data_IF_746316893696
#
_entry.id   IF_746316893696
#
_cell.length_a   1.000
_cell.length_b   1.000
_cell.length_c   1.000
_cell.angle_alpha   90.00
_cell.angle_beta   90.00
_cell.angle_gamma   90.00
#
_symmetry.space_group_name_H-M   'P 1'
#
loop_
_entity.id
_entity.type
_entity.pdbx_description
1 polymer ?
#
# COMPACT_ATOMS: atom_id res chain seq x y z
N UNK A 1 25.77 16.93 -9.65
CA UNK A 1 25.27 16.93 -11.15
C UNK A 1 24.86 15.75 -11.58
N UNK A 2 25.97 14.65 -11.79
CA UNK A 2 25.52 13.12 -12.85
C UNK A 2 24.76 12.46 -12.50
N UNK A 3 24.39 12.39 -10.51
CA UNK A 3 23.24 12.03 -9.87
C UNK A 3 21.96 12.20 -10.94
N UNK A 4 21.93 13.45 -10.93
CA UNK A 4 20.50 14.23 -11.01
C UNK A 4 20.37 13.97 -12.87
N UNK A 5 21.12 14.40 -13.48
CA UNK A 5 21.11 13.79 -15.02
C UNK A 5 20.62 12.54 -14.91
N UNK A 6 21.01 11.43 -14.06
CA UNK A 6 21.16 10.08 -14.04
C UNK A 6 19.42 9.91 -13.49
N UNK A 7 19.14 10.23 -12.41
CA UNK A 7 17.93 10.68 -12.13
C UNK A 7 16.62 11.06 -12.89
N UNK A 8 16.76 11.48 -14.16
CA UNK A 8 16.04 12.21 -15.19
C UNK A 8 15.64 11.33 -15.98
N UNK A 9 16.44 10.38 -16.33
CA UNK A 9 16.39 8.95 -16.76
C UNK A 9 15.23 7.68 -16.22
N UNK A 10 15.20 8.13 -14.79
CA UNK A 10 14.02 7.30 -14.03
C UNK A 10 12.20 8.11 -14.67
N UNK A 11 12.24 9.10 -15.36
CA UNK A 11 11.22 9.53 -16.05
C UNK A 11 11.20 8.95 -17.06
N UNK A 12 11.74 8.20 -17.61
CA UNK A 12 11.69 7.61 -18.89
C UNK A 12 10.87 6.72 -19.13
N UNK A 13 9.71 6.46 -19.88
CA UNK A 13 8.62 5.35 -19.47
C UNK A 13 8.16 5.12 -20.80
N UNK A 14 9.48 5.22 -21.64
CA UNK A 14 9.40 4.55 -23.20
C UNK A 14 9.75 3.02 -23.38
N UNK A 15 8.95 2.28 -23.79
CA UNK A 15 9.33 0.80 -23.94
C UNK A 15 10.66 -0.20 -23.49
N UNK A 16 11.41 0.84 -24.12
CA UNK A 16 12.73 0.54 -24.63
C UNK A 16 13.48 0.86 -23.11
N UNK A 17 13.40 1.96 -22.16
CA UNK A 17 14.16 2.36 -21.22
C UNK A 17 14.43 1.28 -19.93
N UNK A 18 15.38 1.18 -19.89
CA UNK A 18 15.32 0.09 -18.57
C UNK A 18 15.43 1.23 -17.25
N UNK A 19 14.40 0.88 -16.23
CA UNK A 19 14.16 1.36 -14.96
C UNK A 19 15.25 0.91 -14.33
N UNK A 20 16.38 1.64 -13.72
CA UNK A 20 17.27 1.90 -12.86
C UNK A 20 16.80 1.88 -11.27
N UNK A 21 16.38 0.54 -10.38
CA UNK A 21 16.59 0.50 -8.80
C UNK A 21 17.51 1.14 -8.43
N UNK A 22 18.84 1.14 -8.87
CA UNK A 22 19.98 1.55 -8.03
C UNK A 22 19.63 3.21 -7.75
N UNK A 23 19.68 3.81 -9.54
CA UNK A 23 19.70 5.10 -9.61
C UNK A 23 18.87 5.76 -8.37
N UNK A 24 17.42 4.94 -8.37
CA UNK A 24 16.57 4.94 -7.51
C UNK A 24 16.67 5.14 -6.09
N UNK A 25 17.55 4.49 -5.50
CA UNK A 25 18.12 4.23 -4.22
C UNK A 25 19.04 5.15 -4.18
N UNK A 26 19.77 5.96 -4.86
CA UNK A 26 20.69 7.07 -4.57
C UNK A 26 20.16 8.36 -4.37
N UNK A 27 18.73 8.19 -5.30
CA UNK A 27 17.98 9.72 -5.16
C UNK A 27 17.22 9.52 -3.73
N UNK A 28 16.58 8.54 -3.64
CA UNK A 28 15.80 8.65 -2.15
C UNK A 28 16.83 8.81 -1.01
N UNK A 29 18.23 8.06 -1.32
CA UNK A 29 19.24 8.59 -0.44
C UNK A 29 19.66 9.95 -0.51
N UNK A 30 19.83 10.46 -1.68
CA UNK A 30 20.07 11.88 -1.45
C UNK A 30 18.95 12.99 -0.66
N UNK A 31 17.88 12.54 -0.98
CA UNK A 31 16.51 13.04 -0.38
C UNK A 31 16.28 12.66 1.12
N UNK A 32 16.85 11.93 1.93
CA UNK A 32 16.75 11.92 3.02
C UNK A 32 17.86 11.77 4.07
N UNK A 33 19.58 12.34 3.56
CA UNK A 33 20.42 12.06 4.02
C UNK A 33 21.47 13.20 3.22
N UNK A 34 20.69 13.80 1.75
CA UNK A 34 21.14 15.22 1.57
C UNK A 34 21.09 16.41 2.35
N UNK A 35 21.59 17.84 1.38
CA UNK A 35 21.22 19.14 2.12
C UNK A 35 21.24 20.06 0.82
N UNK A 36 20.73 21.25 0.99
CA UNK A 36 20.30 22.27 0.30
C UNK A 36 19.89 21.79 -1.26
N UNK A 37 20.59 22.41 -2.12
CA UNK A 37 20.07 22.13 -3.65
C UNK A 37 20.15 20.41 -4.18
N UNK A 38 21.18 19.81 -3.98
CA UNK A 38 21.09 18.52 -4.27
C UNK A 38 19.34 18.00 -3.64
N UNK A 39 19.34 18.16 -1.98
CA UNK A 39 18.06 17.34 -1.32
C UNK A 39 16.63 17.71 -2.10
N UNK A 40 16.80 19.55 -2.36
CA UNK A 40 15.68 19.76 -3.27
C UNK A 40 15.17 19.27 -4.39
N UNK A 41 16.48 19.04 -5.26
CA UNK A 41 16.27 18.17 -6.35
C UNK A 41 16.12 16.98 -6.55
N UNK A 42 16.50 15.99 -6.00
CA UNK A 42 16.28 14.79 -5.61
C UNK A 42 14.70 14.76 -4.80
N UNK A 43 13.78 15.54 -4.54
CA UNK A 43 12.57 15.57 -3.82
C UNK A 43 11.71 15.83 -5.52
N UNK A 44 12.38 17.33 -6.03
CA UNK A 44 11.27 17.35 -7.15
C UNK A 44 11.36 16.28 -8.03
N UNK A 45 12.27 15.33 -8.46
CA UNK A 45 13.03 14.46 -9.81
C UNK A 45 11.75 13.39 -8.60
N UNK A 46 11.49 13.27 -7.26
CA UNK A 46 11.01 12.24 -6.66
C UNK A 46 9.15 12.63 -6.79
N UNK A 47 8.96 13.81 -6.74
CA UNK A 47 7.76 13.66 -7.06
C UNK A 47 6.96 14.07 -8.54
N UNK A 48 7.79 14.01 -9.28
CA UNK A 48 7.59 14.19 -10.60
C UNK A 48 7.61 12.66 -11.29
N UNK A 49 8.41 11.80 -10.11
CA UNK A 49 8.07 10.48 -10.69
C UNK A 49 7.17 9.67 -10.30
N UNK A 50 6.63 9.97 -8.85
CA UNK A 50 5.20 9.51 -8.51
C UNK A 50 3.91 10.33 -8.80
N UNK A 51 4.39 11.28 -9.61
CA UNK A 51 3.02 11.88 -10.19
C UNK A 51 2.72 11.38 -11.58
N UNK A 52 3.81 10.78 -12.55
CA UNK A 52 3.78 9.95 -13.23
C UNK A 52 2.42 9.31 -13.91
N UNK A 53 2.00 9.18 -15.05
CA UNK A 53 0.82 8.30 -15.04
C UNK A 53 1.38 6.80 -14.87
N UNK A 54 2.46 6.25 -15.39
CA UNK A 54 2.79 5.00 -15.58
C UNK A 54 3.87 4.76 -14.64
N UNK A 55 4.00 5.46 -13.69
CA UNK A 55 5.10 5.39 -12.71
C UNK A 55 4.49 3.85 -11.54
N UNK A 56 3.56 3.58 -11.85
CA UNK A 56 2.86 2.19 -11.00
C UNK A 56 3.37 1.24 -11.75
N UNK A 57 3.58 1.28 -12.61
CA UNK A 57 4.23 -0.11 -13.70
C UNK A 57 5.81 -0.54 -13.33
N UNK A 58 6.06 0.14 -12.61
CA UNK A 58 8.10 0.11 -11.99
C UNK A 58 7.30 -0.49 -10.81
N UNK A 59 6.41 -0.46 -9.86
CA UNK A 59 6.57 -0.74 -8.26
C UNK A 59 6.74 -1.96 -8.04
N UNK A 60 6.56 -3.26 -8.91
CA UNK A 60 6.92 -4.46 -8.98
C UNK A 60 8.37 -4.39 -8.88
N UNK A 61 9.13 -4.20 -9.83
CA UNK A 61 10.28 -4.19 -10.10
C UNK A 61 11.39 -3.23 -8.83
N UNK A 62 10.63 -2.45 -8.70
CA UNK A 62 11.44 -1.59 -7.24
C UNK A 62 11.19 -2.36 -5.91
N UNK A 63 9.89 -3.22 -5.76
CA UNK A 63 9.38 -4.07 -4.64
C UNK A 63 10.81 -5.30 -4.35
N UNK A 64 10.48 -5.53 -5.61
CA UNK A 64 11.98 -6.96 -5.91
C UNK A 64 13.28 -6.80 -5.23
N UNK A 65 13.63 -5.39 -6.48
CA UNK A 65 15.01 -5.09 -6.58
C UNK A 65 15.90 -4.31 -5.50
N UNK A 66 15.14 -3.55 -5.27
CA UNK A 66 15.48 -2.48 -3.60
C UNK A 66 15.45 -3.09 -2.69
N UNK A 67 16.78 -2.56 -2.32
CA UNK A 67 17.66 -3.08 -0.85
C UNK A 67 17.56 -1.87 0.04
N UNK A 68 16.41 -0.92 -0.44
CA UNK A 68 16.82 0.56 0.19
C UNK A 68 14.91 0.35 1.05
N UNK A 69 14.93 0.46 2.48
CA UNK A 69 13.29 0.23 2.80
C UNK A 69 12.97 1.97 2.74
N UNK A 70 13.48 3.11 2.42
CA UNK A 70 12.98 3.99 1.82
C UNK A 70 12.21 4.12 0.89
N UNK A 71 13.41 3.27 -0.05
CA UNK A 71 12.57 3.35 -1.64
C UNK A 71 11.32 2.42 -2.13
N UNK A 72 11.83 0.96 -1.01
CA UNK A 72 9.93 0.41 -0.94
C UNK A 72 9.23 0.88 -0.41
N UNK A 73 9.05 1.69 0.41
CA UNK A 73 8.46 3.01 1.07
C UNK A 73 7.75 3.95 0.30
N UNK A 74 8.46 4.44 -0.29
CA UNK A 74 8.02 5.23 -1.58
C UNK A 74 7.45 4.59 -2.71
N UNK A 75 7.74 3.48 -3.19
CA UNK A 75 7.16 2.75 -4.51
C UNK A 75 5.75 2.28 -3.71
N UNK A 76 5.39 2.15 -2.94
CA UNK A 76 4.10 2.11 -1.80
C UNK A 76 3.38 3.80 -2.26
N UNK A 77 4.01 4.61 -1.96
CA UNK A 77 3.32 5.90 -2.03
C UNK A 77 2.66 5.79 -3.76
N UNK A 78 3.47 5.12 -4.42
CA UNK A 78 3.28 5.47 -6.09
C UNK A 78 2.09 4.45 -5.73
N UNK A 79 1.85 3.39 -5.77
CA UNK A 79 0.94 2.61 -5.63
C UNK A 79 -0.36 3.06 -4.69
N UNK A 80 -0.30 3.55 -3.88
CA UNK A 80 -1.53 3.99 -3.26
C UNK A 80 -2.30 4.88 -3.93
N UNK A 81 -1.32 5.95 -4.52
CA UNK A 81 -1.48 7.02 -5.13
C UNK A 81 -2.90 6.47 -6.29
N UNK A 82 -1.70 5.46 -7.01
CA UNK A 82 -2.70 5.54 -8.35
C UNK A 82 -4.07 4.16 -8.04
N UNK A 83 -3.77 3.16 -6.78
CA UNK A 83 -5.57 2.93 -6.53
C UNK A 83 -6.75 3.89 -5.86
N UNK A 84 -5.89 5.29 -5.12
CA UNK A 84 -6.98 6.18 -4.64
C UNK A 84 -7.43 7.15 -6.56
N UNK A 85 -6.83 7.00 -6.73
CA UNK A 85 -7.15 8.53 -8.24
C UNK A 85 -7.85 6.96 -9.48
N UNK A 86 -6.92 5.80 -9.73
CA UNK A 86 -7.16 5.67 -11.15
C UNK A 86 -7.60 3.78 -11.16
N UNK A 87 -7.88 3.23 -9.83
CA UNK A 87 -8.13 1.56 -9.93
C UNK A 87 -8.83 1.00 -10.78
N UNK A 88 -10.24 2.30 -10.67
CA UNK A 88 -11.20 1.92 -11.54
C UNK A 88 -10.99 1.80 -13.22
N UNK A 89 -9.41 2.45 -13.43
CA UNK A 89 -9.34 2.90 -15.14
C UNK A 89 -8.30 1.97 -15.64
N UNK A 90 -7.54 0.44 -14.50
CA UNK A 90 -6.59 -0.47 -14.46
C UNK A 90 -7.57 -1.62 -14.99
N UNK A 91 -6.88 -2.21 -15.78
CA UNK A 91 -7.70 -3.65 -16.42
C UNK A 91 -7.60 -4.26 -15.00
N UNK A 92 -8.50 -5.10 -15.15
CA UNK A 92 -9.52 -5.95 -13.87
C UNK A 92 -8.13 -6.75 -13.81
N UNK A 93 -7.35 -7.52 -14.88
CA UNK A 93 -6.02 -8.36 -14.44
C UNK A 93 -5.29 -7.45 -13.30
N UNK A 94 -5.07 -6.67 -13.69
CA UNK A 94 -3.86 -5.42 -13.00
C UNK A 94 -4.12 -5.47 -11.99
N UNK A 95 -5.36 -5.04 -11.45
CA UNK A 95 -6.24 -4.74 -10.43
C UNK A 95 -5.92 -6.32 -9.10
N UNK A 96 -6.76 -7.18 -9.98
CA UNK A 96 -6.50 -8.72 -9.20
C UNK A 96 -4.98 -9.04 -9.18
N UNK A 97 -3.82 -8.71 -9.65
CA UNK A 97 -2.55 -9.03 -9.55
C UNK A 97 -1.62 -8.42 -8.57
N UNK A 98 -2.40 -6.97 -8.12
CA UNK A 98 -1.74 -5.68 -7.43
C UNK A 98 -2.50 -6.22 -5.86
N UNK A 99 -3.86 -6.77 -5.50
CA UNK A 99 -4.53 -6.89 -4.50
C UNK A 99 -3.34 -8.53 -4.64
N UNK A 100 -3.47 -9.30 -5.02
CA UNK A 100 -2.56 -10.44 -4.88
C UNK A 100 -1.56 -9.89 -4.19
N UNK A 101 -0.34 -9.67 -5.14
CA UNK A 101 1.11 -9.16 -4.33
C UNK A 101 0.68 -8.85 -3.09
N UNK A 102 0.37 -7.35 -2.62
CA UNK A 102 0.09 -6.76 -1.71
C UNK A 102 -0.74 -7.88 -0.28
N UNK A 103 -1.67 -8.43 -0.46
CA UNK A 103 -1.88 -9.31 0.66
C UNK A 103 -1.10 -10.87 0.43
N UNK A 104 0.07 -11.05 -0.09
CA UNK A 104 1.35 -11.60 -0.51
C UNK A 104 2.10 -11.25 0.55
N UNK A 105 2.60 -9.51 0.77
CA UNK A 105 3.50 -8.65 1.29
C UNK A 105 2.84 -9.00 2.81
N UNK A 106 2.30 -8.82 2.62
CA UNK A 106 1.17 -8.02 4.25
C UNK A 106 1.74 -9.78 5.06
N UNK A 107 1.26 -10.77 4.43
CA UNK A 107 1.03 -12.27 5.00
C UNK A 107 2.56 -12.44 5.46
N UNK A 108 3.48 -12.02 4.23
CA UNK A 108 4.94 -12.58 4.82
C UNK A 108 5.57 -11.97 5.78
N UNK A 109 5.03 -10.50 5.83
CA UNK A 109 5.46 -9.80 6.51
C UNK A 109 5.27 -9.50 7.89
N UNK A 110 3.80 -10.18 8.11
CA UNK A 110 3.20 -10.29 9.88
C UNK A 110 3.41 -11.76 10.25
N UNK A 111 4.13 -12.81 9.79
CA UNK A 111 3.98 -13.98 10.23
C UNK A 111 4.94 -13.90 11.87
N UNK A 112 5.67 -13.12 11.46
CA UNK A 112 6.71 -13.16 12.73
C UNK A 112 7.04 -11.97 13.26
N UNK A 113 6.72 -11.79 15.04
CA UNK A 113 6.89 -10.76 15.56
C UNK A 113 8.04 -9.90 15.45
N UNK A 114 9.21 -10.63 15.40
CA UNK A 114 10.51 -9.79 15.27
C UNK A 114 10.43 -8.83 13.75
N UNK A 115 10.06 -9.49 12.85
CA UNK A 115 10.04 -9.00 11.12
C UNK A 115 8.97 -7.71 11.53
N UNK A 116 8.29 -7.87 12.05
CA UNK A 116 6.67 -7.06 12.38
C UNK A 116 7.52 -5.67 13.11
N UNK A 117 8.43 -6.10 14.11
CA UNK A 117 8.57 -4.61 14.63
C UNK A 117 9.50 -4.11 13.91
N UNK A 118 10.53 -4.59 13.12
CA UNK A 118 11.74 -4.15 12.38
C UNK A 118 11.14 -3.35 11.11
N UNK A 119 9.84 -3.74 10.34
CA UNK A 119 9.66 -3.39 9.36
C UNK A 119 7.97 -3.02 9.34
N UNK A 120 7.99 -2.43 10.81
CA UNK A 120 6.22 -1.40 11.15
C UNK A 120 6.07 -0.68 10.43
N UNK A 121 6.95 0.17 10.08
CA UNK A 121 6.53 1.72 9.01
C UNK A 121 5.91 1.03 7.54
N UNK A 122 6.91 -0.19 7.05
CA UNK A 122 6.53 -0.83 5.51
C UNK A 122 5.55 -1.63 5.95
N UNK A 123 5.59 -2.61 6.63
CA UNK A 123 3.57 -3.20 7.27
C UNK A 123 2.73 -2.45 7.41
N UNK A 124 2.81 -1.43 8.32
CA UNK A 124 1.80 0.03 8.30
C UNK A 124 1.28 0.38 6.58
N UNK A 125 2.17 0.78 6.59
CA UNK A 125 1.87 0.99 4.70
C UNK A 125 1.16 0.16 4.26
N UNK A 126 1.55 -1.12 3.95
CA UNK A 126 0.95 -2.33 3.11
C UNK A 126 -0.11 -2.30 3.27
N UNK A 127 -0.64 -2.04 5.26
CA UNK A 127 -2.03 -2.59 5.48
C UNK A 127 -3.07 -1.20 5.05
N UNK A 128 -2.54 0.30 4.87
CA UNK A 128 -3.10 0.98 4.63
C UNK A 128 -3.66 1.23 2.76
N UNK A 129 -2.49 0.28 2.25
CA UNK A 129 -2.88 0.19 0.93
C UNK A 129 -3.89 -0.72 0.34
N UNK A 130 -3.95 -2.03 1.48
CA UNK A 130 -4.93 -3.26 1.33
C UNK A 130 -6.39 -2.52 1.92
N UNK A 131 -6.34 -1.45 2.62
CA UNK A 131 -7.79 -0.84 3.12
C UNK A 131 -7.99 0.31 2.10
N UNK A 132 -7.09 1.05 1.43
CA UNK A 132 -7.54 1.33 0.04
C UNK A 132 -8.54 0.39 -1.17
N UNK A 133 -7.60 -0.91 -1.56
CA UNK A 133 -7.92 -1.48 -2.19
C UNK A 133 -9.62 -2.18 -1.62
N UNK A 134 -9.70 -2.52 -0.49
CA UNK A 134 -10.88 -2.60 0.10
C UNK A 134 -12.10 -1.85 -0.10
N UNK A 135 -11.91 -0.33 0.16
CA UNK A 135 -12.74 0.91 -0.33
C UNK A 135 -13.23 0.61 -1.54
N UNK A 136 -12.76 0.22 -3.02
CA UNK A 136 -12.63 -0.21 -3.92
C UNK A 136 -13.55 -1.49 -4.32
N UNK A 137 -13.23 -2.43 -3.42
CA UNK A 137 -13.56 -3.83 -4.22
C UNK A 137 -14.78 -4.41 -3.00
N UNK A 138 -14.69 -4.18 -1.65
CA UNK A 138 -15.34 -4.60 -0.60
C UNK A 138 -16.60 -3.54 -0.33
N UNK A 139 -17.98 -4.36 -0.20
CA UNK A 139 -17.84 -5.82 0.14
C UNK A 139 -18.29 -6.36 -1.73
N UNK A 140 -18.53 -5.45 -2.54
CA UNK A 140 -19.28 -6.27 -3.48
C UNK A 140 -18.45 -7.52 -4.46
N UNK A 141 -17.27 -6.88 -4.64
CA UNK A 141 -15.89 -7.90 -5.72
C UNK A 141 -15.62 -8.81 -4.71
N UNK A 142 -15.47 -8.34 -3.52
CA UNK A 142 -14.75 -9.34 -2.15
C UNK A 142 -15.63 -9.45 -1.04
N UNK A 143 -16.46 -10.59 -1.08
CA UNK A 143 -17.46 -10.42 -0.26
C UNK A 143 -17.24 -11.41 0.89
N UNK A 144 -16.36 -12.12 0.60
CA UNK A 144 -15.72 -13.09 1.86
C UNK A 144 -14.53 -12.26 2.70
N UNK A 145 -14.32 -11.56 2.46
CA UNK A 145 -12.86 -10.85 3.10
C UNK A 145 -13.00 -11.05 4.58
N UNK A 146 -13.93 -10.05 4.73
CA UNK A 146 -14.01 -10.26 6.61
C UNK A 146 -14.07 -11.68 7.29
N UNK A 147 -14.38 -12.88 6.35
CA UNK A 147 -14.33 -14.15 6.60
C UNK A 147 -13.18 -14.62 6.59
N UNK A 148 -12.42 -14.09 5.53
CA UNK A 148 -11.04 -14.62 5.44
C UNK A 148 -10.41 -14.38 6.01
N UNK A 149 -10.20 -12.68 6.50
CA UNK A 149 -9.71 -12.09 7.49
C UNK A 149 -9.75 -12.68 8.74
N UNK A 150 -10.50 -13.02 9.04
CA UNK A 150 -11.03 -13.48 10.87
C UNK A 150 -10.49 -14.92 10.81
N UNK A 151 -10.42 -16.14 9.74
CA UNK A 151 -9.68 -17.37 9.74
C UNK A 151 -8.55 -17.13 9.92
N UNK A 152 -7.79 -16.39 8.69
CA UNK A 152 -6.12 -15.91 9.15
C UNK A 152 -5.75 -15.51 9.99
N UNK A 153 -6.29 -14.64 10.79
CA UNK A 153 -6.38 -14.88 12.46
C UNK A 153 -6.14 -15.15 13.02
N UNK A 154 -6.45 -16.75 13.16
CA UNK A 154 -6.37 -17.99 13.78
C UNK A 154 -4.94 -18.66 13.54
N UNK A 155 -3.92 -18.37 12.60
CA UNK A 155 -2.89 -19.22 12.05
C UNK A 155 -1.87 -18.47 13.10
N UNK A 156 -1.78 -17.74 13.63
CA UNK A 156 -0.96 -16.80 14.21
C UNK A 156 -0.74 -15.61 14.93
N UNK A 157 -0.66 -15.53 16.47
CA UNK A 157 -0.53 -14.45 17.19
C UNK A 157 -0.41 -12.94 16.25
N UNK A 158 1.14 -12.86 15.73
CA UNK A 158 1.50 -12.17 15.09
C UNK A 158 0.52 -11.77 13.89
N UNK A 159 0.20 -12.66 13.24
CA UNK A 159 -1.04 -11.97 11.78
C UNK A 159 -2.29 -11.70 12.68
N UNK A 160 -2.76 -12.22 13.65
CA UNK A 160 -3.95 -11.86 14.23
C UNK A 160 -3.53 -10.60 14.99
N UNK A 161 -2.50 -9.59 15.33
CA UNK A 161 -2.34 -8.68 15.83
C UNK A 161 -2.40 -7.68 14.68
N UNK A 162 -1.74 -8.13 13.32
CA UNK A 162 -2.09 -6.94 12.38
C UNK A 162 -3.08 -7.11 11.51
N UNK A 163 -3.67 -8.29 11.50
CA UNK A 163 -5.33 -8.53 10.72
C UNK A 163 -6.46 -7.22 11.92
N UNK A 164 -5.65 -6.94 12.86
CA UNK A 164 -6.84 -6.15 13.73
C UNK A 164 -6.29 -4.78 13.96
N UNK A 165 -5.19 -4.43 13.21
CA UNK A 165 -4.49 -3.19 12.86
C UNK A 165 -5.46 -2.80 11.68
N UNK A 166 -5.57 -4.01 10.75
CA UNK A 166 -6.31 -3.81 8.77
C UNK A 166 -7.59 -3.16 9.50
N UNK A 167 -8.37 -4.20 10.04
CA UNK A 167 -10.03 -4.13 10.85
C UNK A 167 -10.21 -2.69 11.32
N UNK A 168 -9.04 -2.42 12.20
CA UNK A 168 -9.34 -1.03 12.95
C UNK A 168 -9.03 0.36 11.74
N UNK A 169 -7.94 0.20 10.81
CA UNK A 169 -7.35 1.50 9.66
C UNK A 169 -9.28 1.24 8.79
N UNK A 170 -9.45 -0.09 8.46
CA UNK A 170 -10.92 0.26 7.57
C UNK A 170 -11.94 0.60 8.57
N UNK A 171 -12.10 0.48 9.84
CA UNK A 171 -13.01 1.23 10.63
C UNK A 171 -12.96 2.38 10.43
N UNK A 172 -11.95 3.28 10.95
CA UNK A 172 -11.70 4.66 10.47
C UNK A 172 -12.05 4.93 9.32
N UNK A 173 -11.28 4.51 8.09
CA UNK A 173 -11.89 5.01 6.70
C UNK A 173 -13.43 4.76 6.87
N UNK A 174 -13.97 4.00 7.34
CA UNK A 174 -15.86 3.80 6.77
C UNK A 174 -16.84 4.65 8.04
N UNK A 175 -15.82 4.96 9.05
CA UNK A 175 -16.69 5.64 10.06
C UNK A 175 -16.55 6.74 10.25
N UNK A 176 -15.25 7.21 10.41
CA UNK A 176 -14.42 8.27 10.85
C UNK A 176 -14.40 9.40 9.82
N UNK A 177 -13.60 8.68 8.54
CA UNK A 177 -13.16 9.09 7.39
C UNK A 177 -14.19 9.80 5.86
N UNK A 178 -15.70 8.99 6.09
CA UNK A 178 -16.29 8.69 5.15
C UNK A 178 -16.43 10.20 4.55
N UNK A 179 -16.62 10.75 5.22
CA UNK A 179 -17.32 12.13 4.81
C UNK A 179 -16.35 13.05 4.06
N UNK A 180 -16.46 13.57 2.51
CA UNK A 180 -15.93 14.36 1.69
C UNK A 180 -14.42 13.06 0.96
N UNK A 181 -14.55 11.78 1.37
CA UNK A 181 -13.63 10.86 0.43
C UNK A 181 -14.39 9.79 -0.03
N UNK A 182 -15.84 9.80 0.01
CA UNK A 182 -16.82 8.79 -0.49
C UNK A 182 -18.04 9.59 -0.89
N UNK A 183 -19.37 9.03 -1.72
CA UNK A 183 -20.04 9.17 -1.46
C UNK A 183 -21.56 8.70 -0.20
N UNK A 184 -22.33 9.67 -0.02
CA UNK A 184 -22.88 9.30 0.96
C UNK A 184 -23.84 7.93 1.21
N UNK A 185 -24.14 7.80 -0.32
CA UNK A 185 -24.65 6.38 -0.19
C UNK A 185 -23.14 5.04 -0.15
N UNK A 186 -22.48 5.51 -0.55
CA UNK A 186 -21.32 4.54 -0.68
C UNK A 186 -20.70 4.48 0.99
N UNK A 187 -21.01 4.96 1.86
CA UNK A 187 -20.53 5.32 2.93
C UNK A 187 -21.54 4.83 3.77
N UNK A 188 -22.81 4.88 3.66
CA UNK A 188 -23.71 3.97 4.43
C UNK A 188 -23.87 2.72 4.01
N UNK A 189 -23.65 1.93 2.74
CA UNK A 189 -23.70 0.71 2.06
C UNK A 189 -22.50 0.66 3.23
N UNK A 190 -21.05 0.52 2.99
CA UNK A 190 -20.16 -0.03 3.79
C UNK A 190 -19.92 0.14 5.73
N UNK A 191 -20.72 0.95 5.74
CA UNK A 191 -21.05 1.19 7.59
C UNK A 191 -22.06 -0.19 7.89
N UNK A 192 -23.07 -0.25 7.06
CA UNK A 192 -24.74 -1.51 7.27
C UNK A 192 -23.50 -2.14 7.07
N UNK A 193 -22.79 -2.92 5.98
CA UNK A 193 -21.95 -4.32 6.08
C UNK A 193 -21.44 -4.35 6.85
N UNK A 194 -20.46 -3.12 7.25
CA UNK A 194 -19.80 -3.70 8.40
C UNK A 194 -20.03 -4.12 9.69
N UNK A 195 -21.17 -3.33 10.05
CA UNK A 195 -21.91 -3.52 11.24
C UNK A 195 -22.57 -4.82 11.08
N UNK A 196 -22.98 -5.76 9.74
CA UNK A 196 -23.61 -7.14 9.82
C UNK A 196 -22.41 -8.09 9.91
N UNK A 197 -21.42 -7.43 9.62
CA UNK A 197 -20.04 -8.92 9.39
C UNK A 197 -19.65 -8.30 11.26
N UNK A 198 -19.71 -7.52 12.03
CA UNK A 198 -19.11 -7.14 13.33
C UNK A 198 -19.23 -7.94 13.89
N UNK A 199 -20.20 -9.40 13.82
CA UNK A 199 -19.95 -10.42 15.26
C UNK A 199 -18.87 -11.07 14.81
N UNK A 200 -18.44 -10.90 13.69
CA UNK A 200 -16.91 -12.08 13.22
C UNK A 200 -16.03 -11.56 13.49
N UNK A 201 -16.21 -10.25 13.91
CA UNK A 201 -14.62 -9.62 14.31
C UNK A 201 -14.74 -9.19 15.77
N UNK A 202 -15.79 -9.62 16.02
CA UNK A 202 -16.29 -9.26 17.80
C UNK A 202 -15.84 -10.34 18.26
N UNK A 203 -16.31 -11.71 17.87
CA UNK A 203 -15.79 -13.10 18.03
C UNK A 203 -14.62 -13.76 18.60
N UNK A 204 -13.86 -12.52 17.26
CA UNK A 204 -12.13 -12.82 17.09
C UNK A 204 -11.57 -12.21 18.57
N UNK A 205 -12.12 -10.39 18.56
CA UNK A 205 -11.68 -10.40 19.59
C UNK A 205 -11.49 -11.12 21.48
N UNK A 206 -12.72 -11.48 21.41
CA UNK A 206 -13.16 -12.19 22.48
C UNK A 206 -12.12 -13.14 22.46
N UNK A 207 -12.03 -13.87 21.72
CA UNK A 207 -10.68 -14.97 21.43
C UNK A 207 -9.26 -14.88 22.01
N UNK A 208 -9.34 -14.10 21.44
CA UNK A 208 -7.86 -12.94 22.03
C UNK A 208 -7.32 -12.42 22.77
N UNK A 209 -8.78 -11.67 23.57
CA UNK A 209 -8.66 -11.33 25.24
C UNK A 209 -8.54 -13.30 26.75
#
# INVERSE_FOLDING_TARGET
MQLLEQAQSLLNFDGQATFDVNVLDAVINTMYRGQGDAQRQASEVLNVLRDHPDAWTKVDSILEFSKCQETKYYALQILEKTIKTRWKALPKEQCEAIKQYIVSLIISHSQNPELMEREKVYLNKLDIILVQILKHEWPKKWPNFISDIVEASKTSESMCQNNLEILKLLSEEVFDFSSGQMTQAKAKHLKDTMCNEFTKIFQLCEYVV
#
